data_IF_992484281195
#
_entry.id   IF_992484281195
#
_cell.length_a   1.000
_cell.length_b   1.000
_cell.length_c   1.000
_cell.angle_alpha   90.00
_cell.angle_beta   90.00
_cell.angle_gamma   90.00
#
_symmetry.space_group_name_H-M   'P 1'
#
loop_
_entity.id
_entity.type
_entity.pdbx_description
1 polymer ?
#
# COMPACT_ATOMS: atom_id res chain seq x y z
N UNK A 1 -9.84 5.34 17.53
CA UNK A 1 -10.26 5.79 16.42
C UNK A 1 -10.86 6.30 16.17
N UNK A 2 -10.31 7.61 15.59
CA UNK A 2 -10.34 8.95 14.94
C UNK A 2 -11.63 8.29 13.57
N UNK A 3 -12.80 9.21 14.21
CA UNK A 3 -14.07 9.17 13.21
C UNK A 3 -14.48 9.81 12.62
N UNK A 4 -14.24 11.35 12.21
CA UNK A 4 -14.35 12.21 11.65
C UNK A 4 -13.25 12.34 10.82
N UNK A 5 -12.88 11.87 9.31
CA UNK A 5 -12.02 12.12 8.36
C UNK A 5 -12.81 13.16 7.13
N UNK A 6 -11.93 14.15 6.84
CA UNK A 6 -12.15 14.87 5.66
C UNK A 6 -11.94 13.89 4.33
N UNK A 7 -12.58 14.60 3.04
CA UNK A 7 -12.32 13.49 1.98
C UNK A 7 -11.58 13.13 1.55
N UNK A 8 -10.40 14.61 1.70
CA UNK A 8 -9.00 14.47 1.00
C UNK A 8 -8.66 13.31 2.05
N UNK A 9 -8.04 13.46 3.35
CA UNK A 9 -7.41 12.61 4.23
C UNK A 9 -7.79 11.12 4.08
N UNK A 10 -9.01 10.91 3.75
CA UNK A 10 -9.50 9.70 3.18
C UNK A 10 -8.94 9.29 2.15
N UNK A 11 -9.23 9.82 0.99
CA UNK A 11 -9.01 9.28 -0.34
C UNK A 11 -6.82 9.27 -0.13
N UNK A 12 -6.27 9.81 0.67
CA UNK A 12 -4.58 9.86 0.49
C UNK A 12 -4.22 8.29 1.15
N UNK A 13 -5.33 7.86 2.40
CA UNK A 13 -5.18 6.90 3.15
C UNK A 13 -5.56 5.91 2.28
N UNK A 14 -6.38 6.18 1.58
CA UNK A 14 -7.07 4.92 0.24
C UNK A 14 -5.52 4.46 -0.33
N UNK A 15 -5.52 5.40 -1.31
CA UNK A 15 -3.93 5.42 -1.86
C UNK A 15 -2.93 4.65 -1.44
N UNK A 16 -2.41 5.16 -0.30
CA UNK A 16 -1.78 4.85 0.44
C UNK A 16 -1.61 3.17 0.86
N UNK A 17 -3.03 2.83 1.31
CA UNK A 17 -3.13 1.64 1.58
C UNK A 17 -3.03 0.62 0.42
N UNK A 18 -3.73 1.14 -1.12
CA UNK A 18 -3.50 0.57 -1.73
C UNK A 18 -2.06 0.03 -2.64
N UNK A 19 -1.42 1.01 -2.76
CA UNK A 19 0.04 1.45 -2.90
C UNK A 19 0.95 0.04 -2.02
N UNK A 20 0.70 -0.12 -1.01
CA UNK A 20 1.07 -1.09 0.11
C UNK A 20 1.07 -2.77 -0.31
N UNK A 21 -0.46 -2.75 -0.94
CA UNK A 21 -0.73 -4.16 -1.60
C UNK A 21 0.29 -5.06 -2.66
N UNK A 22 0.58 -6.05 -2.05
CA UNK A 22 1.53 -6.69 -3.20
C UNK A 22 1.10 -6.83 -4.46
N UNK A 23 2.13 -7.14 -5.24
CA UNK A 23 1.88 -7.55 -6.64
C UNK A 23 1.00 -8.25 -6.77
N UNK A 24 -0.18 -8.95 -8.07
CA UNK A 24 -0.53 -9.72 -8.16
C UNK A 24 -0.24 -11.28 -8.76
N UNK A 25 -0.10 -12.15 -8.55
CA UNK A 25 0.40 -13.34 -9.11
C UNK A 25 0.88 -13.31 -10.27
N UNK A 26 -0.18 -13.11 -10.77
CA UNK A 26 -0.08 -12.92 -12.72
C UNK A 26 1.16 -11.63 -13.19
N UNK A 27 1.02 -10.75 -12.13
CA UNK A 27 2.45 -9.83 -12.58
C UNK A 27 3.82 -10.64 -12.52
N UNK A 28 3.72 -10.94 -11.79
CA UNK A 28 4.98 -12.06 -11.21
C UNK A 28 5.15 -13.33 -12.21
N UNK A 29 4.34 -13.50 -12.51
CA UNK A 29 4.10 -14.84 -13.85
C UNK A 29 4.99 -14.04 -15.03
N UNK A 30 4.56 -13.17 -15.40
CA UNK A 30 4.70 -12.40 -16.68
C UNK A 30 5.88 -11.75 -16.26
N UNK A 31 6.75 -11.37 -14.78
CA UNK A 31 7.49 -10.27 -14.93
C UNK A 31 8.98 -11.40 -14.72
N UNK A 32 8.81 -12.72 -14.87
CA UNK A 32 9.57 -13.97 -14.39
C UNK A 32 10.15 -13.40 -13.23
N UNK A 33 9.54 -13.19 -12.32
CA UNK A 33 9.42 -12.97 -10.49
C UNK A 33 10.76 -11.23 -9.88
N UNK A 34 10.91 -11.02 -11.43
CA UNK A 34 11.45 -9.50 -11.24
C UNK A 34 10.77 -8.45 -10.10
N UNK A 35 9.57 -8.52 -10.27
CA UNK A 35 8.64 -7.62 -9.89
C UNK A 35 8.03 -8.47 -8.49
N UNK A 36 8.36 -8.89 -7.16
CA UNK A 36 7.56 -10.22 -6.36
C UNK A 36 7.27 -8.99 -5.24
N UNK A 37 7.66 -7.88 -4.72
CA UNK A 37 6.83 -7.02 -4.08
C UNK A 37 6.60 -5.54 -4.24
N UNK A 38 5.46 -5.31 -3.83
CA UNK A 38 5.33 -3.62 -4.17
C UNK A 38 6.49 -3.15 -3.02
N UNK A 39 7.33 -2.06 -3.26
CA UNK A 39 8.21 -1.29 -2.56
C UNK A 39 7.96 -0.87 -1.06
N UNK A 40 6.61 -0.75 -1.33
CA UNK A 40 5.69 -0.27 -0.15
C UNK A 40 5.44 -0.97 0.98
N UNK A 41 5.48 -2.33 0.32
CA UNK A 41 4.51 -4.21 1.41
C UNK A 41 5.58 -3.92 2.51
N UNK A 42 6.54 -3.19 2.67
CA UNK A 42 7.38 -3.51 4.29
C UNK A 42 7.09 -2.27 5.09
N UNK A 43 6.06 -1.47 4.64
CA UNK A 43 5.82 -0.04 5.43
C UNK A 43 4.65 -0.47 6.45
N UNK A 44 4.89 -1.16 7.89
CA UNK A 44 3.99 -1.44 8.45
C UNK A 44 3.01 0.44 9.65
N UNK A 45 2.39 0.37 9.95
CA UNK A 45 1.39 1.22 10.53
C UNK A 45 2.62 1.45 11.46
N UNK A 46 2.74 0.39 12.57
CA UNK A 46 3.66 0.47 13.69
C UNK A 46 4.88 1.39 13.21
N UNK A 47 5.68 0.71 12.12
CA UNK A 47 6.99 1.20 11.88
C UNK A 47 7.03 2.45 11.11
N UNK A 48 6.17 2.96 10.61
CA UNK A 48 6.15 4.37 9.58
C UNK A 48 4.75 4.95 9.83
N UNK A 49 5.34 5.99 10.58
CA UNK A 49 3.81 7.69 10.60
C UNK A 49 4.14 7.73 9.44
N UNK A 50 2.16 7.73 8.92
CA UNK A 50 1.59 8.18 7.70
C UNK A 50 1.73 10.03 7.91
N UNK A 51 1.62 10.53 9.01
CA UNK A 51 1.85 11.86 9.54
C UNK A 51 2.76 11.79 9.96
#
# INVERSE_FOLDING_TARGET
MSSRKTSSIKRILNERNNSRKRAPYWVRLKTKSKVTYSPQSHKNWKNSSVF
#
